data_IF_738767880314
#
_entry.id   IF_738767880314
#
_cell.length_a   1.000
_cell.length_b   1.000
_cell.length_c   1.000
_cell.angle_alpha   90.00
_cell.angle_beta   90.00
_cell.angle_gamma   90.00
#
_symmetry.space_group_name_H-M   'P 1'
#
loop_
_entity.id
_entity.type
_entity.pdbx_description
1 polymer ?
#
# COMPACT_ATOMS: atom_id res chain seq x y z
N UNK A 1 -4.89 -33.81 -48.54
CA UNK A 1 -4.48 -32.48 -48.27
C UNK A 1 -5.34 -31.82 -47.00
N UNK A 2 -6.79 -32.77 -47.36
CA UNK A 2 -8.04 -32.30 -46.30
C UNK A 2 -7.84 -32.72 -45.17
N UNK A 3 -7.50 -33.93 -44.85
CA UNK A 3 -7.03 -35.14 -43.96
C UNK A 3 -6.20 -34.32 -42.79
N UNK A 4 -4.81 -33.65 -43.03
CA UNK A 4 -3.85 -33.46 -42.46
C UNK A 4 -4.02 -32.07 -41.98
N UNK A 5 -5.03 -30.96 -42.55
CA UNK A 5 -5.33 -29.91 -41.98
C UNK A 5 -6.55 -30.00 -40.52
N UNK A 6 -7.45 -31.33 -40.99
CA UNK A 6 -8.31 -31.80 -39.74
C UNK A 6 -7.44 -32.00 -38.62
N UNK A 7 -6.46 -32.91 -38.88
CA UNK A 7 -5.65 -33.10 -37.91
C UNK A 7 -4.90 -32.60 -37.30
N UNK A 8 -4.64 -30.95 -37.91
CA UNK A 8 -3.62 -29.91 -36.85
C UNK A 8 -4.71 -29.27 -36.16
N UNK A 9 -6.11 -29.20 -36.47
CA UNK A 9 -7.35 -28.23 -36.02
C UNK A 9 -7.89 -29.00 -34.81
N UNK A 10 -7.73 -30.06 -34.63
CA UNK A 10 -7.82 -31.42 -33.65
C UNK A 10 -6.68 -31.30 -32.79
N UNK A 11 -5.55 -31.33 -32.62
CA UNK A 11 -4.79 -30.50 -32.04
C UNK A 11 -3.99 -29.23 -31.55
N UNK A 12 -4.72 -28.39 -32.28
CA UNK A 12 -5.15 -27.03 -32.30
C UNK A 12 -5.84 -27.02 -30.98
N UNK A 13 -7.06 -27.62 -31.27
CA UNK A 13 -7.98 -27.67 -29.72
C UNK A 13 -7.65 -28.79 -28.83
N UNK A 14 -7.14 -30.03 -28.51
CA UNK A 14 -6.45 -30.22 -27.89
C UNK A 14 -5.55 -29.52 -26.95
N UNK A 15 -4.91 -28.25 -27.74
CA UNK A 15 -3.69 -27.71 -26.95
C UNK A 15 -4.37 -26.80 -26.54
N UNK A 16 -5.30 -26.05 -26.91
CA UNK A 16 -6.25 -24.82 -25.98
C UNK A 16 -7.18 -25.46 -25.02
N UNK A 17 -7.84 -26.52 -24.86
CA UNK A 17 -8.39 -27.27 -23.55
C UNK A 17 -7.46 -27.40 -22.96
N UNK A 18 -6.06 -27.85 -23.30
CA UNK A 18 -4.44 -28.22 -22.12
C UNK A 18 -4.33 -27.07 -21.60
N UNK A 19 -4.36 -25.80 -22.58
CA UNK A 19 -3.95 -24.61 -21.93
C UNK A 19 -5.09 -24.01 -21.15
N UNK A 20 -6.48 -23.88 -21.55
CA UNK A 20 -7.20 -23.21 -20.68
C UNK A 20 -7.81 -24.71 -19.44
N UNK A 21 -7.13 -25.98 -19.26
CA UNK A 21 -6.74 -26.95 -18.07
C UNK A 21 -6.12 -26.04 -17.44
N UNK A 22 -4.92 -25.99 -17.63
CA UNK A 22 -4.07 -25.55 -16.61
C UNK A 22 -4.25 -24.11 -16.12
N UNK A 23 -4.83 -22.93 -16.94
CA UNK A 23 -4.89 -21.82 -16.86
C UNK A 23 -6.13 -21.77 -15.20
N UNK A 24 -7.47 -22.88 -15.89
CA UNK A 24 -8.34 -22.83 -14.46
C UNK A 24 -7.71 -23.20 -13.35
N UNK A 25 -6.67 -23.72 -12.79
CA UNK A 25 -5.91 -23.87 -11.83
C UNK A 25 -5.53 -22.65 -10.70
N UNK A 26 -5.42 -21.37 -11.49
CA UNK A 26 -5.38 -20.10 -11.06
C UNK A 26 -6.52 -19.45 -10.62
N UNK A 27 -7.76 -19.75 -10.36
CA UNK A 27 -8.99 -19.54 -9.78
C UNK A 27 -8.84 -19.09 -8.76
N UNK A 28 -9.04 -18.18 -7.90
CA UNK A 28 -8.82 -17.83 -6.62
C UNK A 28 -9.78 -18.54 -5.67
N UNK A 29 -9.34 -19.23 -4.81
CA UNK A 29 -10.57 -20.45 -3.97
C UNK A 29 -11.71 -19.80 -3.57
N UNK A 30 -13.00 -19.58 -4.22
CA UNK A 30 -13.82 -19.26 -3.79
C UNK A 30 -14.14 -19.42 -2.19
N UNK A 31 -13.97 -18.56 -1.51
CA UNK A 31 -14.23 -18.50 -0.04
C UNK A 31 -12.76 -18.20 0.66
N UNK A 32 -11.83 -17.88 0.13
CA UNK A 32 -10.58 -17.60 0.61
C UNK A 32 -10.51 -16.22 1.23
N UNK A 33 -10.64 -16.39 2.64
CA UNK A 33 -10.45 -15.25 3.40
C UNK A 33 -9.55 -13.64 2.53
N UNK A 34 -7.97 -14.07 2.07
CA UNK A 34 -7.37 -13.13 1.35
C UNK A 34 -7.85 -12.75 -0.08
N UNK A 35 -8.76 -13.70 -0.51
CA UNK A 35 -9.54 -12.75 -2.10
C UNK A 35 -10.09 -11.76 -1.82
N UNK A 36 -11.13 -12.20 0.04
CA UNK A 36 -12.52 -11.71 0.13
C UNK A 36 -12.08 -10.05 0.67
N UNK A 37 -10.70 -10.20 1.41
CA UNK A 37 -10.07 -8.72 1.78
C UNK A 37 -9.33 -8.19 0.84
N UNK A 38 -8.97 -8.53 -0.34
CA UNK A 38 -8.15 -8.67 -2.04
C UNK A 38 -9.77 -7.38 -2.46
N UNK A 39 -10.84 -8.02 -2.57
CA UNK A 39 -11.74 -7.38 -2.85
C UNK A 39 -12.28 -6.09 -2.36
N UNK A 40 -12.54 -6.30 -1.16
CA UNK A 40 -12.80 -5.43 -0.03
C UNK A 40 -11.90 -3.98 0.15
N UNK A 41 -10.40 -4.25 -0.32
CA UNK A 41 -9.50 -3.02 -0.27
C UNK A 41 -9.37 -2.49 -1.59
N UNK A 42 -9.24 -3.50 -2.77
CA UNK A 42 -9.46 -3.23 -4.38
C UNK A 42 -8.86 -2.42 -4.55
N UNK A 43 -8.63 -0.67 -4.98
CA UNK A 43 -8.14 -0.08 -5.25
C UNK A 43 -7.08 0.65 -4.36
N UNK A 44 -7.29 0.49 -3.25
CA UNK A 44 -6.46 1.07 -1.66
C UNK A 44 -5.84 0.30 -1.30
N UNK A 45 -5.29 -0.30 -2.44
CA UNK A 45 -3.72 -1.06 -1.74
C UNK A 45 -2.64 -0.32 -1.97
N UNK A 46 -1.56 -0.29 -1.30
CA UNK A 46 -0.63 0.25 -1.09
C UNK A 46 0.35 0.33 -2.51
N UNK A 47 0.64 1.76 -2.69
CA UNK A 47 1.14 1.51 -4.63
C UNK A 47 2.57 1.87 -4.23
N UNK A 48 3.18 0.59 -4.60
CA UNK A 48 5.07 0.32 -4.06
C UNK A 48 5.15 0.53 -4.87
N UNK A 49 5.05 1.27 -6.37
CA UNK A 49 5.90 1.52 -7.27
C UNK A 49 5.75 3.52 -7.43
N UNK A 50 4.68 3.92 -7.09
CA UNK A 50 4.63 5.09 -7.01
C UNK A 50 5.64 5.90 -5.21
N UNK A 51 5.37 4.76 -4.37
CA UNK A 51 6.10 5.13 -3.28
C UNK A 51 7.76 5.23 -3.22
N UNK A 52 7.85 3.75 -4.19
CA UNK A 52 9.62 3.43 -4.86
C UNK A 52 10.15 4.75 -5.50
N UNK A 53 9.83 5.23 -6.18
CA UNK A 53 9.94 6.29 -6.92
C UNK A 53 9.96 7.78 -6.66
N UNK A 54 9.25 7.84 -5.92
CA UNK A 54 9.65 8.97 -4.69
C UNK A 54 10.26 8.69 -3.98
N UNK A 55 10.71 7.52 -2.98
CA UNK A 55 11.73 7.50 -2.20
C UNK A 55 13.17 7.61 -2.84
N UNK A 56 13.48 6.86 -3.65
CA UNK A 56 14.53 7.52 -4.65
C UNK A 56 14.88 8.55 -5.05
N UNK A 57 13.66 9.75 -5.69
CA UNK A 57 13.92 11.12 -5.93
C UNK A 57 14.56 11.89 -4.63
N UNK A 58 13.37 10.99 -3.19
CA UNK A 58 13.86 11.75 -2.08
C UNK A 58 15.47 11.75 -1.51
N UNK A 59 15.81 10.50 -1.45
CA UNK A 59 17.12 10.31 -1.21
C UNK A 59 17.89 10.76 -2.40
N UNK A 60 18.15 11.31 -3.40
CA UNK A 60 18.71 11.53 -4.61
C UNK A 60 18.98 13.45 -3.80
N UNK A 61 17.64 13.91 -3.41
CA UNK A 61 17.70 15.02 -3.44
C UNK A 61 18.54 15.49 -2.23
N UNK A 62 18.17 14.51 -0.92
CA UNK A 62 19.42 14.78 0.12
C UNK A 62 20.39 14.76 -0.33
N UNK A 63 21.35 13.64 -0.85
CA UNK A 63 22.50 13.79 -1.28
C UNK A 63 22.99 14.97 -2.11
N UNK A 64 22.36 15.72 -2.59
CA UNK A 64 22.64 16.33 -3.34
C UNK A 64 22.55 18.20 -2.67
N UNK A 65 21.59 18.32 -1.46
CA UNK A 65 21.65 19.36 -0.59
C UNK A 65 22.43 19.47 0.11
N UNK A 66 23.27 18.49 0.57
CA UNK A 66 24.48 18.06 1.67
C UNK A 66 23.90 18.52 3.04
N UNK A 67 22.46 18.25 3.28
CA UNK A 67 22.08 18.75 4.26
C UNK A 67 22.51 18.56 5.62
N UNK A 68 23.62 17.88 5.68
CA UNK A 68 23.89 17.02 7.10
C UNK A 68 25.78 17.90 7.48
N UNK A 69 25.84 18.90 7.00
CA UNK A 69 27.05 19.54 6.77
C UNK A 69 27.22 20.74 7.77
N UNK A 70 25.83 21.15 8.23
CA UNK A 70 25.75 22.94 9.06
C UNK A 70 25.49 22.88 9.93
N UNK A 71 24.61 21.29 11.01
CA UNK A 71 24.22 21.99 11.95
C UNK A 71 25.04 21.71 13.09
N UNK A 72 24.91 22.56 14.16
CA UNK A 72 25.99 22.53 15.29
C UNK A 72 25.35 21.63 16.33
N UNK A 73 26.36 20.99 17.35
CA UNK A 73 26.10 19.84 18.30
C UNK A 73 24.59 20.28 19.02
N UNK A 74 24.00 21.67 19.67
CA UNK A 74 22.98 22.00 20.16
C UNK A 74 21.62 21.38 19.33
N UNK A 75 22.07 21.77 17.93
CA UNK A 75 21.09 22.41 16.70
C UNK A 75 20.58 20.64 16.60
N UNK A 76 21.87 19.55 16.23
CA UNK A 76 21.47 18.62 15.92
C UNK A 76 20.67 17.60 17.28
N UNK A 77 21.13 17.85 18.47
CA UNK A 77 19.94 17.45 19.13
C UNK A 77 18.81 17.61 19.49
N UNK A 78 18.58 18.70 19.12
CA UNK A 78 17.27 19.52 19.37
C UNK A 78 16.46 19.11 18.04
N UNK A 79 17.11 19.03 16.86
CA UNK A 79 16.61 18.64 15.57
C UNK A 79 15.84 17.31 16.34
N UNK A 80 16.39 16.15 16.39
CA UNK A 80 16.28 14.50 16.80
C UNK A 80 15.34 14.74 17.93
N UNK A 81 15.19 15.24 18.93
CA UNK A 81 14.07 15.91 20.33
C UNK A 81 12.87 16.06 19.22
N UNK A 82 12.81 17.34 18.70
CA UNK A 82 11.97 17.26 17.37
C UNK A 82 11.47 16.99 16.86
N UNK A 83 11.57 16.07 16.38
CA UNK A 83 11.55 14.73 15.12
C UNK A 83 10.73 13.79 16.34
N UNK A 84 11.18 13.26 17.19
CA UNK A 84 10.55 12.36 18.44
C UNK A 84 9.59 12.47 19.09
N UNK A 85 9.23 13.89 19.23
CA UNK A 85 7.89 14.60 19.70
C UNK A 85 7.30 14.44 18.76
N UNK A 86 7.35 14.67 16.98
CA UNK A 86 6.75 14.92 15.76
C UNK A 86 6.23 13.25 16.30
N UNK A 87 6.99 12.35 15.86
CA UNK A 87 6.67 10.85 15.36
C UNK A 87 5.61 10.56 17.06
N UNK A 88 6.04 10.93 18.19
CA UNK A 88 5.24 10.96 19.32
C UNK A 88 3.55 11.26 19.15
N UNK A 89 3.33 12.60 18.77
CA UNK A 89 2.07 13.05 18.00
C UNK A 89 1.27 12.47 17.00
N UNK A 90 2.11 11.85 15.90
CA UNK A 90 1.47 11.13 15.02
C UNK A 90 1.10 10.03 15.42
N UNK A 91 1.89 8.84 16.26
CA UNK A 91 1.27 7.97 16.64
C UNK A 91 0.09 7.71 17.88
N UNK A 92 0.76 8.86 18.35
CA UNK A 92 -1.15 9.40 19.35
C UNK A 92 -2.21 9.39 18.63
N UNK A 93 -1.83 10.23 17.76
CA UNK A 93 -3.53 10.55 16.28
C UNK A 93 -3.68 8.88 16.33
N UNK A 94 -2.92 8.44 15.53
CA UNK A 94 -2.98 7.52 14.85
C UNK A 94 -3.89 5.82 15.90
N UNK A 95 -2.80 5.90 16.59
CA UNK A 95 -4.07 5.15 17.94
C UNK A 95 -5.22 5.80 18.64
N UNK A 96 -5.44 7.34 18.49
CA UNK A 96 -6.97 7.71 19.18
C UNK A 96 -7.80 7.02 17.21
N UNK A 97 -7.81 7.24 16.43
CA UNK A 97 -8.30 7.09 15.39
C UNK A 97 -8.30 5.19 15.60
N UNK A 98 -7.27 4.99 15.83
CA UNK A 98 -7.82 3.26 15.68
C UNK A 98 -8.52 2.90 16.63
N UNK A 99 -9.09 3.66 17.89
CA UNK A 99 -9.77 3.45 18.90
C UNK A 99 -10.89 3.28 18.73
N UNK A 100 -11.31 4.56 18.08
CA UNK A 100 -13.06 5.36 17.49
C UNK A 100 -13.13 4.03 16.10
N UNK A 101 -12.59 3.76 15.69
CA UNK A 101 -12.98 2.64 14.55
C UNK A 101 -12.82 1.48 14.79
N UNK A 102 -12.44 0.73 16.33
CA UNK A 102 -12.65 -0.66 17.10
C UNK A 102 -14.12 -0.42 18.12
N UNK A 103 -14.14 1.04 18.31
CA UNK A 103 -15.70 0.81 19.19
C UNK A 103 -16.93 1.16 18.48
N UNK A 104 -17.67 -0.05 18.92
CA UNK A 104 -19.00 -0.41 18.71
C UNK A 104 -20.07 0.10 18.92
N UNK A 105 -19.84 1.56 20.13
CA UNK A 105 -20.80 2.40 20.19
C UNK A 105 -20.76 3.43 19.20
N UNK A 106 -19.72 3.40 18.97
CA UNK A 106 -19.70 4.44 17.69
C UNK A 106 -20.42 4.78 16.47
N UNK A 107 -21.61 5.38 16.10
CA UNK A 107 -22.36 4.69 14.97
C UNK A 107 -21.52 5.26 13.73
N UNK A 108 -20.94 6.42 13.51
CA UNK A 108 -20.08 6.65 12.35
C UNK A 108 -18.68 7.01 13.06
N UNK A 109 -17.62 6.13 12.62
CA UNK A 109 -16.50 6.32 13.14
C UNK A 109 -15.55 7.40 12.08
N UNK A 110 -16.31 7.38 10.86
CA UNK A 110 -15.65 8.17 10.03
C UNK A 110 -16.11 9.31 9.95
N UNK A 111 -17.21 9.85 10.41
CA UNK A 111 -17.55 11.33 10.97
C UNK A 111 -16.82 11.76 12.07
N UNK A 112 -16.77 10.95 12.72
CA UNK A 112 -15.90 11.23 14.12
C UNK A 112 -14.12 11.36 14.38
N UNK A 113 -14.09 10.78 13.21
CA UNK A 113 -12.10 10.80 13.59
C UNK A 113 -12.43 12.14 12.16
N UNK A 114 -12.91 12.30 11.60
CA UNK A 114 -12.35 13.43 10.37
C UNK A 114 -11.22 14.68 10.86
N UNK A 115 -11.75 14.99 11.95
CA UNK A 115 -10.92 16.26 12.23
C UNK A 115 -9.10 15.60 12.83
N UNK A 116 -9.18 14.35 13.37
CA UNK A 116 -8.51 13.59 13.66
C UNK A 116 -7.26 13.04 12.31
N UNK A 117 -7.80 12.71 11.71
CA UNK A 117 -7.43 12.28 10.04
C UNK A 117 -6.52 13.21 9.42
N UNK A 118 -7.47 14.59 9.57
CA UNK A 118 -6.42 15.72 8.67
C UNK A 118 -5.62 16.60 9.30
N UNK A 119 -5.56 16.28 10.81
CA UNK A 119 -4.25 16.87 11.46
C UNK A 119 -2.90 15.67 11.45
N UNK A 120 -3.62 14.76 11.43
CA UNK A 120 -2.57 13.36 11.39
C UNK A 120 -2.15 13.33 10.04
N UNK A 121 -2.88 13.96 9.05
CA UNK A 121 -2.21 13.98 7.48
C UNK A 121 -1.38 15.44 7.45
N UNK A 122 -1.52 15.88 8.44
CA UNK A 122 -1.32 17.32 7.99
C UNK A 122 0.33 17.56 8.86
N UNK A 123 0.55 16.51 9.85
CA UNK A 123 1.61 16.04 10.83
C UNK A 123 2.65 14.94 10.01
N UNK A 124 2.47 14.39 9.34
CA UNK A 124 3.18 13.28 8.47
C UNK A 124 3.98 13.44 7.13
N UNK A 125 3.07 14.75 6.50
CA UNK A 125 3.70 15.92 5.60
C UNK A 125 4.30 17.09 6.10
N UNK A 126 5.09 16.98 7.73
CA UNK A 126 5.72 18.05 7.99
C UNK A 126 7.61 16.98 8.06
#
# INVERSE_FOLDING_TARGET
MRTRRLFLWLKLILLAALCLFTFTREWPQFGDEYTRILQLVGLRQFDFLRWEVGAIAAKAEGVLTNNDAFLDETSRKQTVLDFMALIQEVQRLDYEISQIYTDPNVADPVAATAVLQTEYAAKRDQ
#
